data_IF_723647157636
#
_entry.id   IF_723647157636
#
_cell.length_a   1.000
_cell.length_b   1.000
_cell.length_c   1.000
_cell.angle_alpha   90.00
_cell.angle_beta   90.00
_cell.angle_gamma   90.00
#
_symmetry.space_group_name_H-M   'P 1'
#
loop_
_entity.id
_entity.type
_entity.pdbx_description
1 polymer ?
#
# COMPACT_ATOMS: atom_id res chain seq x y z
N UNK A 1 -13.79 -0.58 -14.20
CA UNK A 1 -13.33 0.56 -13.92
C UNK A 1 -12.26 1.48 -14.67
N UNK A 2 -12.64 2.83 -14.30
CA UNK A 2 -11.85 3.73 -15.32
C UNK A 2 -10.28 4.03 -14.71
N UNK A 3 -9.31 3.41 -15.17
CA UNK A 3 -8.15 4.01 -14.53
C UNK A 3 -7.35 5.04 -15.90
N UNK A 4 -5.81 4.98 -15.28
CA UNK A 4 -5.37 6.27 -16.00
C UNK A 4 -4.60 5.60 -17.08
N UNK A 5 -4.83 3.97 -17.47
CA UNK A 5 -4.22 3.59 -18.52
C UNK A 5 -5.93 3.11 -18.97
N UNK A 6 -7.10 3.64 -18.95
CA UNK A 6 -8.14 3.53 -19.98
C UNK A 6 -9.17 3.09 -18.94
N UNK A 7 -10.51 1.99 -19.58
CA UNK A 7 -10.92 1.22 -19.51
C UNK A 7 -11.13 0.02 -18.57
N UNK A 8 -10.81 -0.91 -17.39
CA UNK A 8 -10.79 -2.38 -17.06
C UNK A 8 -11.97 -3.27 -16.76
N UNK A 9 -11.75 -4.49 -16.87
CA UNK A 9 -12.91 -5.34 -16.19
C UNK A 9 -12.83 -4.80 -15.09
N UNK A 10 -13.81 -4.93 -13.97
CA UNK A 10 -13.64 -5.02 -12.32
C UNK A 10 -13.95 -6.24 -12.30
N UNK A 11 -14.03 -7.58 -12.86
CA UNK A 11 -13.78 -8.98 -12.48
C UNK A 11 -12.81 -9.88 -12.80
N UNK A 12 -12.49 -10.58 -11.96
CA UNK A 12 -11.29 -11.47 -12.17
C UNK A 12 -11.34 -12.89 -12.39
N UNK A 13 -10.72 -13.45 -13.53
CA UNK A 13 -11.11 -14.90 -13.54
C UNK A 13 -9.86 -15.71 -12.62
N UNK A 14 -10.38 -16.77 -12.43
CA UNK A 14 -8.53 -17.23 -11.55
C UNK A 14 -9.05 -18.83 -12.45
N UNK A 15 -7.85 -19.46 -12.76
CA UNK A 15 -7.77 -20.84 -12.83
C UNK A 15 -8.30 -21.52 -11.07
N UNK A 16 -8.80 -22.31 -12.16
CA UNK A 16 -9.26 -23.64 -11.03
C UNK A 16 -8.74 -23.97 -9.68
N UNK A 17 -7.78 -23.78 -10.31
CA UNK A 17 -6.92 -24.33 -9.15
C UNK A 17 -6.53 -23.27 -8.04
N UNK A 18 -6.42 -22.17 -8.25
CA UNK A 18 -6.41 -20.43 -7.42
C UNK A 18 -7.30 -20.74 -6.99
N UNK A 19 -8.98 -20.90 -8.02
CA UNK A 19 -10.43 -20.77 -7.16
C UNK A 19 -10.54 -21.10 -6.06
N UNK A 20 -9.94 -22.64 -6.22
CA UNK A 20 -10.11 -24.03 -4.73
C UNK A 20 -9.56 -23.38 -3.75
N UNK A 21 -8.54 -22.82 -3.67
CA UNK A 21 -7.56 -22.28 -2.22
C UNK A 21 -8.24 -20.91 -1.80
N UNK A 22 -8.31 -20.15 -2.91
CA UNK A 22 -9.44 -18.55 -2.43
C UNK A 22 -10.63 -18.32 -1.93
N UNK A 23 -11.29 -19.70 -2.42
CA UNK A 23 -12.73 -20.14 -1.57
C UNK A 23 -12.87 -20.62 -0.75
N UNK A 24 -12.29 -21.51 -0.80
CA UNK A 24 -11.69 -22.44 0.93
C UNK A 24 -10.88 -21.24 1.92
N UNK A 25 -10.38 -20.20 1.54
CA UNK A 25 -10.03 -18.57 2.39
C UNK A 25 -11.18 -18.23 2.94
N UNK A 26 -12.03 -18.08 1.58
CA UNK A 26 -13.00 -17.13 2.14
C UNK A 26 -14.30 -17.68 3.15
N UNK A 27 -14.11 -18.70 2.95
CA UNK A 27 -15.19 -20.04 3.90
C UNK A 27 -14.65 -19.57 5.13
N UNK A 28 -13.01 -20.04 5.02
CA UNK A 28 -12.11 -19.89 6.75
C UNK A 28 -12.41 -18.69 7.56
N UNK A 29 -12.46 -17.45 6.74
CA UNK A 29 -12.53 -15.78 6.73
C UNK A 29 -14.14 -15.69 7.65
N UNK A 30 -15.06 -16.59 6.93
CA UNK A 30 -15.93 -16.14 7.33
C UNK A 30 -16.75 -15.07 6.27
N UNK A 31 -16.17 -14.50 5.38
CA UNK A 31 -16.89 -13.62 4.48
C UNK A 31 -17.32 -14.00 3.76
N UNK A 32 -18.66 -13.40 3.21
CA UNK A 32 -19.94 -13.40 2.11
C UNK A 32 -19.30 -13.06 0.80
N UNK A 33 -18.33 -11.79 0.62
CA UNK A 33 -17.56 -11.41 -0.54
C UNK A 33 -16.87 -11.19 -0.57
N UNK A 34 -16.06 -12.03 -1.56
CA UNK A 34 -14.82 -12.38 -2.73
C UNK A 34 -13.72 -10.71 -2.71
N UNK A 35 -14.70 -9.73 -2.45
CA UNK A 35 -13.80 -8.55 -2.53
C UNK A 35 -13.30 -8.41 -0.92
N UNK A 36 -14.22 -8.87 0.20
CA UNK A 36 -13.26 -8.43 1.56
C UNK A 36 -12.20 -9.68 2.02
N UNK A 37 -12.32 -10.96 1.24
CA UNK A 37 -11.37 -11.46 1.00
C UNK A 37 -9.68 -11.50 0.50
N UNK A 38 -9.73 -10.79 -0.67
CA UNK A 38 -8.72 -9.69 -1.53
C UNK A 38 -8.37 -8.61 -0.05
N UNK A 39 -9.42 -8.09 0.18
CA UNK A 39 -8.85 -6.49 1.02
C UNK A 39 -7.93 -7.23 2.31
N UNK A 40 -8.34 -8.33 2.65
CA UNK A 40 -8.17 -9.04 3.90
C UNK A 40 -6.58 -9.64 3.40
N UNK A 41 -6.25 -10.29 2.32
CA UNK A 41 -5.05 -10.96 1.48
C UNK A 41 -4.27 -9.24 0.92
N UNK A 42 -4.55 -8.36 0.45
CA UNK A 42 -3.47 -7.25 0.72
C UNK A 42 -3.10 -6.26 2.15
N UNK A 43 -3.89 -6.01 2.96
CA UNK A 43 -3.78 -5.99 4.40
C UNK A 43 -2.74 -6.57 4.87
N UNK A 44 -2.73 -8.35 4.58
CA UNK A 44 -1.71 -9.26 5.40
C UNK A 44 -0.50 -8.99 4.50
N UNK A 45 -0.78 -9.00 3.31
CA UNK A 45 0.59 -9.25 2.34
C UNK A 45 1.12 -7.41 2.31
N UNK A 46 1.04 -6.72 3.33
CA UNK A 46 1.42 -5.00 2.63
C UNK A 46 2.74 -5.10 3.05
N UNK A 47 3.71 -5.70 3.81
CA UNK A 47 4.86 -5.98 4.04
C UNK A 47 5.50 -6.67 3.33
N UNK A 48 5.31 -7.80 2.24
CA UNK A 48 6.16 -8.23 1.80
C UNK A 48 6.13 -7.22 0.34
N UNK A 49 4.88 -6.51 -0.01
CA UNK A 49 4.80 -5.77 -1.34
C UNK A 49 5.97 -4.91 -1.15
N UNK A 50 5.99 -4.18 0.12
CA UNK A 50 6.55 -2.92 0.27
C UNK A 50 8.57 -3.42 0.18
N UNK A 51 8.35 -5.06 0.68
CA UNK A 51 9.78 -5.49 0.69
C UNK A 51 10.50 -5.24 -0.91
N UNK A 52 9.63 -6.41 -1.52
CA UNK A 52 9.54 -6.37 -2.94
C UNK A 52 9.52 -4.99 -3.95
N UNK A 53 8.83 -3.95 -3.77
CA UNK A 53 9.40 -2.36 -4.24
C UNK A 53 10.75 -1.82 -3.89
N UNK A 54 11.20 -2.25 -2.73
CA UNK A 54 12.44 -1.55 -2.13
C UNK A 54 13.51 -2.51 -3.22
N UNK A 55 13.26 -3.56 -3.33
CA UNK A 55 14.09 -4.50 -3.60
C UNK A 55 14.38 -4.51 -5.37
N UNK A 56 13.10 -4.03 -6.06
CA UNK A 56 13.09 -3.87 -7.65
C UNK A 56 13.59 -2.70 -7.96
N UNK A 57 13.82 -1.37 -7.13
CA UNK A 57 14.65 -0.22 -6.67
C UNK A 57 15.83 -0.02 -6.74
N UNK A 58 16.61 -0.72 -6.17
CA UNK A 58 17.58 -0.91 -6.04
C UNK A 58 18.36 -1.96 -7.18
N UNK A 59 17.51 -3.01 -7.41
CA UNK A 59 18.13 -3.73 -8.54
C UNK A 59 18.42 -2.49 -9.67
N UNK A 60 17.20 -1.69 -9.95
CA UNK A 60 17.33 -0.26 -11.11
C UNK A 60 18.19 0.23 -11.16
N UNK A 61 18.49 0.72 -9.85
CA UNK A 61 20.09 1.42 -9.33
C UNK A 61 21.64 0.72 -9.54
N UNK A 62 21.46 -0.57 -9.69
CA UNK A 62 22.47 -1.32 -10.06
C UNK A 62 23.28 -1.37 -11.14
N UNK A 63 22.03 -1.29 -12.80
CA UNK A 63 22.54 -1.43 -13.77
C UNK A 63 23.15 0.12 -13.97
N UNK A 64 23.46 1.16 -13.88
CA UNK A 64 24.72 2.03 -14.30
C UNK A 64 26.32 1.86 -13.87
N UNK A 65 26.47 0.66 -13.39
CA UNK A 65 28.03 0.30 -13.06
C UNK A 65 28.81 0.40 -14.24
N UNK A 66 28.86 1.53 -15.31
CA UNK A 66 30.24 1.64 -16.52
C UNK A 66 31.43 1.74 -16.27
N UNK A 67 31.91 0.74 -15.75
CA UNK A 67 33.30 0.77 -15.32
C UNK A 67 33.78 1.09 -16.60
N UNK A 68 34.63 2.75 -16.02
CA UNK A 68 36.25 3.13 -16.57
C UNK A 68 36.91 4.01 -15.32
N UNK A 69 38.63 3.22 -15.39
CA UNK A 69 39.48 4.36 -14.55
C UNK A 69 39.56 4.83 -13.73
N UNK A 70 40.23 3.85 -12.84
CA UNK A 70 41.17 4.34 -11.85
C UNK A 70 41.73 5.52 -10.99
N UNK A 71 41.89 5.43 -9.95
CA UNK A 71 42.46 6.44 -8.76
C UNK A 71 40.97 7.03 -8.08
N UNK A 72 41.07 6.78 -6.38
CA UNK A 72 42.08 7.29 -5.88
C UNK A 72 41.54 6.43 -4.34
N UNK A 73 42.76 6.43 -3.46
CA UNK A 73 42.85 5.72 -2.26
C UNK A 73 42.11 6.89 -1.10
N UNK A 74 41.83 6.13 0.43
CA UNK A 74 41.35 7.17 1.42
C UNK A 74 40.18 7.81 1.33
N UNK A 75 39.11 7.64 2.64
CA UNK A 75 39.64 7.61 4.13
C UNK A 75 38.40 6.93 4.80
N UNK A 76 38.57 6.22 5.49
CA UNK A 76 38.31 5.74 6.47
C UNK A 76 37.99 6.88 7.70
N UNK A 77 36.72 7.27 7.91
CA UNK A 77 36.55 8.21 9.67
C UNK A 77 35.30 7.03 10.47
N UNK A 78 35.47 6.77 10.91
CA UNK A 78 34.38 6.31 12.57
C UNK A 78 34.70 6.88 13.61
N UNK A 79 33.23 7.76 13.91
CA UNK A 79 33.66 7.95 15.15
C UNK A 79 31.94 7.85 15.65
N UNK A 80 32.02 7.17 16.98
CA UNK A 80 30.70 7.10 17.97
C UNK A 80 31.13 8.28 18.39
N UNK A 81 29.92 8.73 19.17
CA UNK A 81 29.58 9.28 20.04
C UNK A 81 28.46 9.32 20.94
N UNK A 82 28.13 9.25 22.36
CA UNK A 82 27.23 8.97 23.35
C UNK A 82 25.95 9.91 23.22
N UNK A 83 25.06 9.23 23.79
CA UNK A 83 23.62 9.67 24.43
C UNK A 83 23.45 11.05 24.95
N UNK A 84 22.10 11.69 24.89
CA UNK A 84 21.02 11.46 25.69
C UNK A 84 19.67 12.05 25.18
N UNK A 85 18.90 11.83 25.82
CA UNK A 85 17.16 12.15 26.26
C UNK A 85 16.50 12.90 25.66
N UNK A 86 15.42 12.17 24.79
CA UNK A 86 13.95 12.93 25.47
C UNK A 86 13.46 14.03 25.64
N UNK A 87 12.34 14.86 24.56
CA UNK A 87 11.52 15.56 25.45
C UNK A 87 9.96 15.15 24.30
N UNK A 88 9.10 15.03 24.86
CA UNK A 88 7.75 14.90 24.48
C UNK A 88 7.58 16.20 23.53
N UNK A 89 6.62 16.08 22.93
CA UNK A 89 5.33 17.14 22.49
C UNK A 89 4.38 16.23 21.87
N UNK A 90 3.25 16.69 22.37
CA UNK A 90 2.13 16.34 21.83
C UNK A 90 1.43 17.80 21.09
N UNK A 91 0.34 17.27 20.07
CA UNK A 91 -0.16 18.26 19.08
C UNK A 91 -1.53 17.79 18.77
N UNK A 92 -2.64 18.36 19.41
CA UNK A 92 -3.91 17.87 18.86
C UNK A 92 -4.85 19.00 18.35
N UNK A 93 -4.84 18.22 16.73
CA UNK A 93 -6.05 18.79 15.95
C UNK A 93 -6.90 18.61 16.06
N UNK A 94 -7.65 19.56 16.64
CA UNK A 94 -9.06 19.60 17.04
C UNK A 94 -9.57 20.16 15.56
N UNK A 95 -10.34 20.04 14.07
CA UNK A 95 -11.01 20.62 13.47
C UNK A 95 -12.39 19.95 13.39
N UNK A 96 -13.31 21.32 13.28
CA UNK A 96 -14.56 21.89 13.97
C UNK A 96 -15.50 21.62 12.15
N UNK A 97 -16.63 21.25 12.54
CA UNK A 97 -17.63 21.43 12.32
C UNK A 97 -17.83 22.11 10.98
N UNK A 98 -18.37 21.89 10.15
CA UNK A 98 -19.76 22.64 8.97
C UNK A 98 -20.48 21.73 8.41
N UNK A 99 -21.97 22.03 8.80
CA UNK A 99 -23.51 21.65 8.09
C UNK A 99 -23.63 22.30 7.22
N UNK A 100 -24.06 21.45 6.08
CA UNK A 100 -25.43 22.09 5.33
C UNK A 100 -26.26 21.29 5.43
N UNK A 101 -27.72 21.38 5.81
CA UNK A 101 -28.78 20.70 5.29
C UNK A 101 -29.12 21.32 3.57
N UNK A 102 -30.06 20.14 3.80
CA UNK A 102 -30.97 20.36 2.48
C UNK A 102 -32.44 19.63 2.37
N UNK A 103 -33.52 19.54 2.56
CA UNK A 103 -34.65 19.46 2.99
C UNK A 103 -35.56 18.69 1.84
N UNK A 104 -35.99 17.75 1.99
CA UNK A 104 -37.94 17.35 1.41
C UNK A 104 -38.19 17.64 0.18
N UNK A 105 -38.94 17.17 -1.12
CA UNK A 105 -40.24 17.21 -1.19
C UNK A 105 -40.67 16.00 -2.10
N UNK A 106 -41.05 14.84 -1.96
CA UNK A 106 -42.69 14.96 -2.41
C UNK A 106 -43.02 14.47 -3.68
N UNK A 107 -43.32 13.47 -4.44
CA UNK A 107 -43.90 13.37 -5.34
C UNK A 107 -44.64 11.71 -4.89
N UNK A 108 -45.87 11.91 -4.72
CA UNK A 108 -47.27 11.84 -5.20
C UNK A 108 -47.74 11.56 -6.47
N UNK A 109 -48.04 10.42 -6.75
CA UNK A 109 -49.21 9.98 -7.82
C UNK A 109 -49.07 10.73 -9.42
N UNK A 110 -49.36 9.68 -9.89
CA UNK A 110 -49.97 9.06 -11.15
C UNK A 110 -50.17 7.66 -11.57
#
# INVERSE_FOLDING_TARGET
>A
IYTSQGLRDRRVRLSIEIARKFFDLQDMLGFDKASNTLDWLFTKSKKAIQELERASARSRMNSNSKTNTNKSISSSSECEEVVSSQRVDSDSGKSRRAETSEKAKKESRE
#
